data_IF_207493903023
#
_entry.id   IF_207493903023
#
_cell.length_a   1.000
_cell.length_b   1.000
_cell.length_c   1.000
_cell.angle_alpha   90.00
_cell.angle_beta   90.00
_cell.angle_gamma   90.00
#
_symmetry.space_group_name_H-M   'P 1'
#
loop_
_entity.id
_entity.type
_entity.pdbx_description
1 polymer ?
#
# COMPACT_ATOMS: atom_id res chain seq x y z
N UNK A 1 6.63 -19.95 -18.32
CA UNK A 1 5.15 -20.16 -19.34
C UNK A 1 5.28 -18.25 -19.71
N UNK A 2 5.27 -17.77 -20.64
CA UNK A 2 5.19 -16.09 -21.35
C UNK A 2 4.03 -16.13 -20.72
N UNK A 3 2.76 -16.60 -20.83
CA UNK A 3 1.28 -16.50 -20.33
C UNK A 3 1.61 -16.01 -18.94
N UNK A 4 2.14 -16.88 -17.95
CA UNK A 4 2.32 -16.78 -16.82
C UNK A 4 3.09 -15.39 -16.34
N UNK A 5 4.10 -15.12 -16.97
CA UNK A 5 4.91 -13.73 -16.65
C UNK A 5 3.91 -12.45 -17.36
N UNK A 6 3.03 -12.72 -18.35
CA UNK A 6 2.16 -11.47 -18.35
C UNK A 6 1.12 -11.76 -17.55
N UNK A 7 0.77 -12.48 -16.94
CA UNK A 7 -0.27 -12.39 -15.50
C UNK A 7 0.61 -12.06 -14.37
N UNK A 8 1.52 -12.69 -14.28
CA UNK A 8 2.49 -12.06 -12.71
C UNK A 8 2.25 -10.30 -13.15
N UNK A 9 2.83 -9.81 -14.02
CA UNK A 9 2.74 -8.23 -14.42
C UNK A 9 1.30 -7.55 -13.87
N UNK A 10 0.68 -8.33 -14.65
CA UNK A 10 -0.99 -7.45 -14.32
C UNK A 10 -1.23 -7.88 -13.11
N UNK A 11 -0.73 -8.74 -11.95
CA UNK A 11 -1.12 -9.00 -10.55
C UNK A 11 0.01 -8.06 -9.79
N UNK A 12 0.82 -7.70 -10.56
CA UNK A 12 2.16 -6.93 -9.73
C UNK A 12 1.50 -4.99 -9.71
N UNK A 13 0.82 -5.13 -11.11
CA UNK A 13 0.44 -3.57 -11.49
C UNK A 13 -0.95 -3.47 -10.34
N UNK A 14 -1.66 -4.30 -10.31
CA UNK A 14 -2.72 -4.64 -9.54
C UNK A 14 -2.38 -4.19 -8.18
N UNK A 15 -1.69 -5.12 -7.45
CA UNK A 15 -0.85 -4.35 -6.07
C UNK A 15 -0.16 -3.05 -6.21
N UNK A 16 0.29 -2.79 -6.93
CA UNK A 16 0.89 -0.83 -6.93
C UNK A 16 -0.31 -0.13 -7.42
N UNK A 17 -1.34 -0.38 -7.72
CA UNK A 17 -2.66 0.61 -8.12
C UNK A 17 -3.23 0.33 -6.96
N UNK A 18 -3.18 -0.35 -6.27
CA UNK A 18 -4.52 -1.03 -6.21
C UNK A 18 -4.77 -1.57 -4.47
N UNK A 19 -3.65 -1.87 -4.25
CA UNK A 19 -3.35 -1.91 -2.89
C UNK A 19 -2.53 -1.92 -1.95
N UNK A 20 -0.95 -0.89 -2.87
CA UNK A 20 -0.52 -0.11 -2.38
C UNK A 20 -0.81 1.46 -1.72
N UNK A 21 -2.16 1.65 -2.44
CA UNK A 21 -2.30 3.57 -1.79
C UNK A 21 -2.78 2.91 -0.82
N UNK A 22 -3.65 2.04 -0.69
CA UNK A 22 -4.34 1.65 0.74
C UNK A 22 -3.50 0.86 2.01
N UNK A 23 -2.04 0.47 1.59
CA UNK A 23 -1.64 0.22 2.91
C UNK A 23 -0.74 1.83 3.15
N UNK A 24 -0.50 2.43 2.17
CA UNK A 24 -0.04 3.60 2.50
C UNK A 24 -0.79 5.00 3.04
N UNK A 25 -1.77 4.86 2.67
CA UNK A 25 -2.96 5.57 3.48
C UNK A 25 -3.23 5.18 4.53
N UNK A 26 -3.33 4.28 4.88
CA UNK A 26 -3.49 3.28 6.49
C UNK A 26 -2.64 3.71 7.07
N UNK A 27 -1.04 3.56 6.46
CA UNK A 27 -0.01 3.60 8.03
C UNK A 27 0.22 5.17 8.13
N UNK A 28 0.06 5.98 7.01
CA UNK A 28 0.87 7.45 7.00
C UNK A 28 -0.45 8.50 6.99
N UNK A 29 -1.68 8.16 6.76
CA UNK A 29 -2.58 9.05 7.03
C UNK A 29 -3.93 9.02 7.90
N UNK A 30 -3.73 7.78 8.73
CA UNK A 30 -4.19 7.27 9.42
C UNK A 30 -3.97 7.47 10.97
N UNK A 31 -4.98 8.47 11.48
CA UNK A 31 -4.33 8.98 12.72
C UNK A 31 -3.58 7.47 13.82
N UNK A 32 -4.73 6.83 14.14
CA UNK A 32 -4.18 6.03 15.03
C UNK A 32 -3.08 4.97 14.93
N UNK A 33 -3.03 4.64 13.64
CA UNK A 33 -2.06 3.74 12.77
C UNK A 33 -0.34 4.68 12.71
N UNK A 34 -0.40 5.95 12.30
CA UNK A 34 0.64 7.01 11.81
C UNK A 34 1.23 7.04 13.00
N UNK A 35 0.86 7.84 13.49
CA UNK A 35 1.51 8.33 15.32
C UNK A 35 1.62 7.04 16.20
N UNK A 36 0.77 6.47 16.22
CA UNK A 36 0.86 5.02 17.29
C UNK A 36 1.92 4.23 17.10
N UNK A 37 2.04 4.05 15.54
CA UNK A 37 2.81 2.68 14.88
C UNK A 37 3.96 3.02 14.25
N UNK A 38 3.50 3.37 12.84
CA UNK A 38 4.15 3.73 11.84
C UNK A 38 5.38 4.99 12.43
N UNK A 39 5.09 5.99 13.21
CA UNK A 39 5.61 7.04 13.89
C UNK A 39 7.29 6.60 14.49
N UNK A 40 6.61 5.48 15.48
CA UNK A 40 7.52 4.65 16.47
C UNK A 40 8.16 3.62 15.37
N UNK A 41 7.42 2.93 14.46
CA UNK A 41 8.68 1.78 13.78
C UNK A 41 9.39 2.49 13.05
N UNK A 42 9.27 3.57 12.40
CA UNK A 42 10.06 4.40 11.31
C UNK A 42 11.04 5.35 11.26
N UNK A 43 10.86 6.10 12.58
CA UNK A 43 11.29 7.66 13.38
C UNK A 43 11.25 7.27 14.85
N UNK A 44 10.87 6.57 15.56
CA UNK A 44 11.45 6.92 16.68
C UNK A 44 12.82 6.74 17.38
N UNK A 45 13.60 5.99 16.50
CA UNK A 45 14.69 5.64 16.69
C UNK A 45 15.72 7.30 16.41
N UNK A 46 15.26 8.62 15.71
CA UNK A 46 16.15 9.64 15.32
C UNK A 46 15.53 10.43 16.54
N UNK A 47 16.55 10.99 16.63
CA UNK A 47 16.50 12.17 17.66
C UNK A 47 15.30 13.40 17.57
N UNK A 48 15.37 13.88 18.24
CA UNK A 48 14.25 15.24 18.32
C UNK A 48 14.69 16.69 17.77
N UNK A 49 14.35 17.08 17.36
CA UNK A 49 13.19 17.35 16.19
C UNK A 49 12.97 16.61 14.95
N UNK A 50 13.77 16.09 14.89
CA UNK A 50 14.63 15.31 13.35
C UNK A 50 13.44 14.58 12.70
N UNK A 51 12.68 13.38 13.93
CA UNK A 51 12.07 12.18 13.79
C UNK A 51 10.64 12.76 13.25
N UNK A 52 10.20 13.91 13.81
CA UNK A 52 8.55 14.80 13.44
C UNK A 52 8.91 15.10 11.85
N UNK A 53 10.25 15.79 11.58
CA UNK A 53 10.25 16.72 10.12
C UNK A 53 10.59 15.60 9.17
N UNK A 54 10.88 14.49 9.52
CA UNK A 54 10.90 13.38 8.37
C UNK A 54 9.85 12.99 8.42
N UNK A 55 9.52 12.12 9.51
CA UNK A 55 7.74 12.02 9.41
C UNK A 55 6.54 12.78 8.44
N UNK A 56 6.96 13.97 8.80
CA UNK A 56 5.57 15.02 8.14
C UNK A 56 6.29 15.30 6.49
N UNK A 57 7.30 15.32 6.34
CA UNK A 57 7.75 15.33 5.16
C UNK A 57 7.18 14.01 4.47
N UNK A 58 7.26 12.76 4.98
CA UNK A 58 6.93 11.43 4.60
C UNK A 58 5.52 11.53 4.30
N UNK A 59 4.76 12.04 5.17
CA UNK A 59 3.29 11.72 4.73
C UNK A 59 3.16 13.12 3.97
N UNK A 60 3.80 14.35 3.64
CA UNK A 60 3.29 15.14 2.62
C UNK A 60 3.54 14.57 1.12
N UNK A 61 5.05 13.43 1.16
CA UNK A 61 5.41 12.78 -0.49
C UNK A 61 4.26 11.32 -0.48
N UNK A 62 3.67 10.98 0.88
CA UNK A 62 2.56 10.21 0.69
C UNK A 62 1.15 10.71 0.14
N UNK A 63 1.12 11.63 0.60
CA UNK A 63 -0.63 12.41 0.40
C UNK A 63 -0.26 12.85 -0.95
N UNK A 64 0.68 13.63 -1.86
CA UNK A 64 0.99 13.93 -3.27
C UNK A 64 0.89 13.06 -4.06
N UNK A 65 1.40 11.68 -3.85
CA UNK A 65 1.37 10.18 -4.57
C UNK A 65 0.25 9.63 -4.84
N UNK A 66 -0.48 10.08 -3.59
CA UNK A 66 -2.32 9.13 -3.64
C UNK A 66 -2.91 10.03 -4.20
N UNK A 67 -2.71 11.46 -4.17
CA UNK A 67 -3.39 12.41 -4.81
C UNK A 67 -3.14 12.72 -6.72
N UNK A 68 -2.05 11.66 -6.80
CA UNK A 68 -1.85 12.26 -8.66
C UNK A 68 -2.72 11.46 -9.21
N UNK A 69 -3.53 10.43 -8.87
CA UNK A 69 -4.23 9.39 -9.80
C UNK A 69 -5.76 9.89 -8.82
N UNK A 70 -5.96 11.01 -7.94
CA UNK A 70 -7.31 11.21 -7.30
C UNK A 70 -7.36 12.33 -7.19
N UNK A 71 -8.47 12.90 -7.20
CA UNK A 71 -8.81 14.32 -6.84
C UNK A 71 -8.98 14.58 -4.91
N UNK A 72 -9.40 14.21 -4.84
CA UNK A 72 -9.59 13.84 -3.26
C UNK A 72 -9.47 12.05 -2.77
N UNK A 73 -8.90 11.98 -1.34
CA UNK A 73 -8.81 10.79 -0.87
C UNK A 73 -9.77 10.51 0.42
N UNK A 74 -10.67 9.61 -0.69
CA UNK A 74 -11.67 9.25 -0.03
C UNK A 74 -11.51 7.85 0.67
N UNK A 75 -11.34 8.05 2.24
CA UNK A 75 -10.97 6.29 2.69
C UNK A 75 -11.63 5.35 2.14
N UNK A 76 -13.18 5.46 2.22
CA UNK A 76 -14.08 4.17 1.78
C UNK A 76 -13.80 3.48 -0.06
N UNK A 77 -13.25 4.11 -0.60
CA UNK A 77 -13.13 4.18 -1.95
C UNK A 77 -11.79 3.45 -2.09
N UNK A 78 -10.71 4.11 -1.50
CA UNK A 78 -9.37 3.33 -1.72
C UNK A 78 -9.59 2.43 -1.03
N UNK A 79 -10.10 1.75 0.15
CA UNK A 79 -9.91 0.17 0.74
C UNK A 79 -11.01 -0.68 -0.08
N UNK A 80 -11.77 0.25 -0.53
CA UNK A 80 -12.72 -1.03 -1.76
C UNK A 80 -12.06 -1.09 -2.55
N UNK A 81 -11.01 -0.42 -3.59
CA UNK A 81 -10.11 -0.89 -4.61
C UNK A 81 -9.06 -1.83 -4.07
N UNK A 82 -8.92 -2.00 -2.91
CA UNK A 82 -7.82 -2.70 -2.23
C UNK A 82 -8.36 -4.43 -2.06
N UNK A 83 -9.89 -4.00 -1.47
CA UNK A 83 -10.56 -5.04 -0.81
C UNK A 83 -10.61 -5.86 -2.47
N UNK A 84 -11.32 -5.38 -3.39
CA UNK A 84 -10.93 -5.97 -5.29
C UNK A 84 -9.56 -6.43 -5.51
N UNK A 85 -8.77 -6.09 -5.03
CA UNK A 85 -7.49 -6.75 -5.60
C UNK A 85 -7.20 -7.56 -4.77
N UNK A 86 -7.57 -7.58 -3.45
CA UNK A 86 -7.16 -8.86 -2.09
C UNK A 86 -7.96 -10.03 -2.95
N UNK A 87 -8.86 -9.61 -3.08
CA UNK A 87 -10.35 -10.72 -3.96
C UNK A 87 -9.25 -11.59 -5.05
N UNK A 88 -9.53 -10.86 -5.97
CA UNK A 88 -8.63 -11.30 -7.36
C UNK A 88 -7.21 -11.86 -6.96
N UNK A 89 -6.41 -11.12 -6.21
CA UNK A 89 -5.48 -12.04 -5.78
C UNK A 89 -5.86 -13.76 -4.73
N UNK A 90 -6.75 -13.68 -4.07
CA UNK A 90 -7.25 -15.17 -3.27
C UNK A 90 -7.65 -15.94 -4.59
N UNK A 91 -8.80 -15.40 -5.77
CA UNK A 91 -9.16 -16.08 -6.41
C UNK A 91 -7.85 -16.72 -7.39
N UNK A 92 -6.83 -15.65 -7.69
CA UNK A 92 -5.85 -16.50 -8.48
C UNK A 92 -5.03 -18.20 -7.51
N UNK A 93 -4.89 -17.42 -6.45
CA UNK A 93 -4.38 -18.33 -5.37
C UNK A 93 -5.07 -19.12 -4.89
N UNK A 94 -6.15 -19.34 -4.95
CA UNK A 94 -6.97 -20.56 -4.24
C UNK A 94 -6.00 -21.36 -3.61
N UNK A 95 -6.44 -22.53 -3.71
CA UNK A 95 -6.19 -23.84 -2.61
C UNK A 95 -4.46 -23.92 -3.20
N UNK A 96 -3.79 -23.03 -3.72
CA UNK A 96 -1.86 -23.33 -4.43
C UNK A 96 -1.29 -22.27 -3.14
N UNK A 97 -0.06 -23.13 -2.71
CA UNK A 97 0.61 -22.41 -2.38
C UNK A 97 1.88 -21.02 -2.67
N UNK A 98 1.23 -21.41 -3.95
CA UNK A 98 2.13 -20.47 -4.72
C UNK A 98 1.23 -19.71 -5.73
N UNK A 99 1.16 -18.65 -6.73
CA UNK A 99 0.35 -17.67 -7.55
C UNK A 99 0.85 -18.34 -8.95
N UNK A 100 2.06 -18.64 -9.36
CA UNK A 100 2.57 -19.45 -10.52
C UNK A 100 3.35 -21.11 -9.99
N UNK A 101 3.13 -21.84 -10.47
CA UNK A 101 3.93 -22.92 -10.49
C UNK A 101 4.61 -23.04 -9.80
N UNK A 102 4.93 -23.82 -8.38
CA UNK A 102 6.03 -24.53 -7.96
C UNK A 102 6.97 -25.37 -8.47
N UNK A 103 7.71 -25.42 -8.82
CA UNK A 103 8.58 -26.33 -9.30
C UNK A 103 9.77 -25.89 -7.87
#
# INVERSE_FOLDING_TARGET
>A
NELDKQQAKAFVTLVEQKLKPALLFSMWLEPPNANEITFKSYYGHLPQPINQIVFYKKQSQVTKSLLADRDILVREEIYQEAMKALEALSVKLGDNTYFFNSR
#
